data_IF_459797375434
#
_entry.id   IF_459797375434
#
_cell.length_a   1.000
_cell.length_b   1.000
_cell.length_c   1.000
_cell.angle_alpha   90.00
_cell.angle_beta   90.00
_cell.angle_gamma   90.00
#
_symmetry.space_group_name_H-M   'P 1'
#
loop_
_entity.id
_entity.type
_entity.pdbx_description
1 polymer ?
#
# COMPACT_ATOMS: atom_id res chain seq x y z
N UNK A 1 -2.33 34.25 -6.19
CA UNK A 1 -3.67 33.20 -6.46
C UNK A 1 -4.22 32.59 -5.64
N UNK A 2 -5.80 32.21 -5.68
CA UNK A 2 -6.56 31.83 -4.53
C UNK A 2 -5.98 30.15 -5.07
N UNK A 3 -5.39 29.58 -3.79
CA UNK A 3 -5.25 28.29 -3.51
C UNK A 3 -6.50 27.97 -3.16
N UNK A 4 -7.01 26.77 -4.21
CA UNK A 4 -8.29 26.14 -3.31
C UNK A 4 -7.68 25.41 -2.55
N UNK A 5 -7.62 25.71 -0.91
CA UNK A 5 -7.39 24.86 0.02
C UNK A 5 -8.93 24.61 0.09
N UNK A 6 -8.88 22.76 -0.03
CA UNK A 6 -9.90 22.01 0.45
C UNK A 6 -9.89 21.81 1.68
N UNK A 7 -11.47 21.81 1.79
CA UNK A 7 -10.97 21.47 3.94
C UNK A 7 -10.94 19.79 4.16
N UNK A 8 -10.79 19.30 5.53
CA UNK A 8 -10.86 17.84 5.54
C UNK A 8 -11.82 17.68 5.31
N UNK A 9 -13.18 18.09 5.83
CA UNK A 9 -14.63 17.67 5.45
C UNK A 9 -14.56 17.39 4.04
N UNK A 10 -14.14 18.44 3.14
CA UNK A 10 -14.60 17.99 1.39
C UNK A 10 -14.12 16.95 0.70
N UNK A 11 -12.74 16.56 1.48
CA UNK A 11 -11.45 15.52 0.96
C UNK A 11 -11.65 13.95 1.41
N UNK A 12 -12.12 14.02 2.80
CA UNK A 12 -13.28 13.20 3.50
C UNK A 12 -14.42 12.33 2.79
N UNK A 13 -15.16 13.44 2.39
CA UNK A 13 -16.66 13.39 1.62
C UNK A 13 -15.83 12.49 0.33
N UNK A 14 -15.10 13.19 -0.67
CA UNK A 14 -14.87 12.69 -1.80
C UNK A 14 -14.07 11.33 -1.62
N UNK A 15 -13.54 11.11 -1.01
CA UNK A 15 -12.34 9.77 -0.91
C UNK A 15 -13.74 9.14 -0.47
N UNK A 16 -14.53 9.19 0.33
CA UNK A 16 -15.94 8.01 0.97
C UNK A 16 -16.44 7.75 -0.69
N UNK A 17 -16.68 8.66 -1.12
CA UNK A 17 -17.91 8.37 -2.70
C UNK A 17 -16.99 7.53 -3.69
N UNK A 18 -16.10 7.97 -3.74
CA UNK A 18 -14.76 7.49 -4.40
C UNK A 18 -14.70 6.11 -4.21
N UNK A 19 -14.23 5.76 -2.76
CA UNK A 19 -13.86 4.67 -2.49
C UNK A 19 -14.94 3.29 -2.25
N UNK A 20 -15.98 3.99 -1.89
CA UNK A 20 -17.61 3.21 -2.04
C UNK A 20 -18.12 3.09 -3.26
N UNK A 21 -18.15 3.67 -4.45
CA UNK A 21 -17.93 3.32 -5.52
C UNK A 21 -16.80 1.96 -6.17
N UNK A 22 -15.51 2.51 -5.61
CA UNK A 22 -14.46 1.28 -6.31
C UNK A 22 -14.75 0.03 -5.54
N UNK A 23 -15.08 0.29 -3.97
CA UNK A 23 -15.59 -1.28 -3.33
C UNK A 23 -16.32 -1.84 -3.76
N UNK A 24 -17.45 -1.71 -4.28
CA UNK A 24 -18.70 -2.03 -4.56
C UNK A 24 -18.15 -2.84 -5.97
N UNK A 25 -17.60 -2.16 -7.08
CA UNK A 25 -17.03 -2.51 -8.18
C UNK A 25 -15.77 -3.60 -7.68
N UNK A 26 -14.82 -3.68 -6.92
CA UNK A 26 -14.28 -4.58 -5.87
C UNK A 26 -14.67 -6.24 -5.55
N UNK A 27 -15.84 -5.61 -4.95
CA UNK A 27 -17.05 -6.48 -4.87
C UNK A 27 -17.50 -7.37 -5.80
N UNK A 28 -17.83 -6.88 -7.11
CA UNK A 28 -18.13 -7.27 -8.23
C UNK A 28 -17.37 -8.29 -9.06
N UNK A 29 -16.34 -7.55 -9.35
CA UNK A 29 -14.46 -8.35 -9.63
C UNK A 29 -14.68 -9.66 -9.00
N UNK A 30 -14.57 -9.55 -7.60
CA UNK A 30 -14.28 -10.90 -6.75
C UNK A 30 -15.11 -11.71 -7.04
N UNK A 31 -16.81 -11.65 -6.89
CA UNK A 31 -17.65 -12.42 -7.46
C UNK A 31 -17.54 -12.95 -8.97
N UNK A 32 -17.28 -12.29 -9.55
CA UNK A 32 -16.65 -12.78 -11.36
C UNK A 32 -15.63 -13.61 -11.03
N UNK A 33 -14.54 -13.32 -10.52
CA UNK A 33 -13.61 -14.21 -9.93
C UNK A 33 -13.74 -15.43 -9.55
N UNK A 34 -14.54 -15.61 -8.36
CA UNK A 34 -14.60 -16.71 -7.89
C UNK A 34 -16.07 -17.74 -9.32
N UNK A 35 -16.80 -17.07 -9.48
CA UNK A 35 -17.84 -17.83 -10.62
C UNK A 35 -16.79 -18.32 -12.00
N UNK A 36 -15.47 -17.52 -12.08
CA UNK A 36 -14.94 -17.62 -13.20
C UNK A 36 -14.11 -18.93 -13.37
N UNK A 37 -14.10 -19.05 -11.56
CA UNK A 37 -12.78 -20.37 -11.43
C UNK A 37 -12.58 -21.73 -12.41
N UNK A 38 -13.56 -21.82 -12.88
CA UNK A 38 -13.28 -23.24 -14.14
C UNK A 38 -12.01 -22.70 -15.32
N UNK A 39 -12.47 -21.68 -15.39
CA UNK A 39 -11.67 -20.90 -16.80
C UNK A 39 -10.14 -20.90 -16.68
N UNK A 40 -10.00 -20.59 -15.16
CA UNK A 40 -8.11 -19.88 -14.94
C UNK A 40 -7.52 -21.07 -14.86
N UNK A 41 -6.28 -21.10 -14.89
CA UNK A 41 -5.17 -21.75 -14.46
C UNK A 41 -5.46 -21.58 -12.88
N UNK A 42 -5.23 -22.55 -11.90
CA UNK A 42 -5.21 -22.75 -10.46
C UNK A 42 -4.09 -21.76 -10.15
N UNK A 43 -3.02 -21.67 -10.32
CA UNK A 43 -2.00 -20.38 -9.95
C UNK A 43 -2.41 -19.14 -10.49
N UNK A 44 -2.89 -19.06 -11.34
CA UNK A 44 -3.64 -17.52 -11.92
C UNK A 44 -4.85 -16.94 -11.28
N UNK A 45 -5.66 -18.32 -10.77
CA UNK A 45 -7.06 -18.12 -10.29
C UNK A 45 -6.30 -17.83 -8.64
N UNK A 46 -5.46 -17.94 -7.67
CA UNK A 46 -4.90 -17.79 -6.69
C UNK A 46 -4.59 -16.23 -6.20
N UNK A 47 -3.58 -16.62 -7.24
CA UNK A 47 -2.87 -14.93 -7.22
C UNK A 47 -3.82 -13.56 -7.86
N UNK A 48 -5.03 -13.94 -8.70
CA UNK A 48 -5.79 -12.47 -8.61
C UNK A 48 -7.06 -12.90 -7.37
N UNK A 49 -7.11 -13.86 -7.20
CA UNK A 49 -8.18 -13.85 -6.23
C UNK A 49 -7.65 -12.79 -4.90
N UNK A 50 -6.31 -13.56 -4.65
CA UNK A 50 -5.44 -12.81 -3.57
C UNK A 50 -5.38 -11.39 -3.76
N UNK A 51 -5.15 -11.05 -5.05
CA UNK A 51 -4.92 -9.54 -5.33
C UNK A 51 -6.14 -9.22 -5.48
N UNK A 52 -7.15 -9.27 -5.65
CA UNK A 52 -8.72 -8.76 -5.11
C UNK A 52 -8.66 -8.78 -3.92
N UNK A 53 -8.57 -9.30 -3.18
CA UNK A 53 -8.88 -9.20 -1.47
C UNK A 53 -8.14 -8.16 -1.26
N UNK A 54 -7.07 -8.31 -1.28
CA UNK A 54 -6.16 -6.79 -0.90
C UNK A 54 -6.28 -5.54 -1.61
N UNK A 55 -6.91 -5.90 -2.77
CA UNK A 55 -7.35 -4.46 -3.38
C UNK A 55 -8.72 -3.97 -2.62
N UNK A 56 -9.76 -4.78 -2.19
CA UNK A 56 -10.69 -4.60 -1.21
C UNK A 56 -10.35 -4.28 0.40
N UNK A 57 -9.39 -4.99 0.72
CA UNK A 57 -8.45 -4.66 2.37
C UNK A 57 -7.83 -2.67 2.16
N UNK A 58 -6.91 -2.82 0.82
CA UNK A 58 -6.65 -1.40 0.83
C UNK A 58 -7.35 -0.09 0.25
N UNK A 59 -8.70 -0.25 -0.41
CA UNK A 59 -9.97 0.38 -0.36
C UNK A 59 -10.60 0.69 1.02
N UNK A 60 -10.80 -0.69 1.73
CA UNK A 60 -11.30 0.13 2.75
C UNK A 60 -10.07 0.88 3.91
N UNK A 61 -9.02 0.77 4.10
CA UNK A 61 -7.94 1.25 4.76
C UNK A 61 -8.11 2.46 4.23
N UNK A 62 -7.75 2.77 3.13
CA UNK A 62 -6.98 4.18 2.70
C UNK A 62 -8.15 4.88 2.81
N UNK A 63 -9.90 4.56 1.95
CA UNK A 63 -10.85 5.52 1.85
C UNK A 63 -11.78 6.01 2.97
N UNK A 64 -11.57 4.97 3.60
CA UNK A 64 -12.38 5.00 5.59
C UNK A 64 -11.52 4.75 6.13
N UNK A 65 -10.77 4.07 6.59
CA UNK A 65 -10.12 4.31 7.78
C UNK A 65 -9.01 5.18 8.49
N UNK A 66 -8.23 5.33 7.27
CA UNK A 66 -6.69 6.17 7.22
C UNK A 66 -6.54 7.44 6.55
N UNK A 67 -7.28 7.47 5.33
CA UNK A 67 -7.03 9.04 4.64
C UNK A 67 -5.50 9.77 4.91
N UNK A 68 -4.38 9.17 4.54
CA UNK A 68 -3.23 9.96 4.39
C UNK A 68 -3.29 11.25 3.20
N UNK A 69 -2.52 12.03 4.54
CA UNK A 69 -1.96 13.08 3.27
C UNK A 69 -0.47 13.48 3.56
N UNK A 70 0.34 12.83 2.43
CA UNK A 70 2.08 12.44 2.59
C UNK A 70 2.57 13.90 2.20
N UNK A 71 3.66 14.12 3.06
CA UNK A 71 3.93 15.45 3.37
C UNK A 71 5.09 15.33 1.82
N UNK A 72 5.50 16.59 1.33
CA UNK A 72 6.34 16.39 -0.09
C UNK A 72 7.91 16.52 0.87
N UNK A 73 8.74 15.93 0.49
CA UNK A 73 9.90 15.38 0.81
C UNK A 73 10.00 14.68 2.03
N UNK A 74 8.95 14.26 2.68
CA UNK A 74 9.47 13.39 3.83
C UNK A 74 8.81 12.12 3.83
N UNK A 75 8.91 11.07 4.82
CA UNK A 75 8.42 9.63 4.27
C UNK A 75 7.51 9.44 5.64
N UNK A 76 6.39 10.95 5.68
CA UNK A 76 5.63 10.69 6.47
C UNK A 76 4.41 11.45 6.08
N UNK A 77 3.61 11.87 7.17
CA UNK A 77 2.38 12.33 6.96
C UNK A 77 1.50 12.82 8.14
N UNK A 78 0.46 13.20 7.80
CA UNK A 78 -1.35 13.12 8.38
C UNK A 78 -2.21 12.58 7.66
N UNK A 79 -3.09 12.17 8.72
CA UNK A 79 -4.42 11.16 8.86
C UNK A 79 -5.56 12.04 8.65
N UNK A 80 -6.48 11.80 8.23
CA UNK A 80 -8.11 12.21 8.22
C UNK A 80 -8.90 11.36 7.93
N UNK A 81 -8.62 10.26 8.34
CA UNK A 81 -9.46 8.81 8.43
C UNK A 81 -10.15 8.68 9.69
N UNK A 82 -11.04 7.71 9.92
CA UNK A 82 -12.23 7.66 11.06
C UNK A 82 -10.70 7.06 12.19
N UNK A 83 -9.59 6.14 12.02
CA UNK A 83 -9.12 5.39 13.17
C UNK A 83 -7.99 6.50 13.27
N UNK A 84 -7.34 7.39 12.20
CA UNK A 84 -6.66 8.37 13.03
C UNK A 84 -6.67 9.18 14.33
N UNK A 85 -7.98 9.36 14.50
CA UNK A 85 -8.04 9.78 15.73
C UNK A 85 -8.23 8.54 17.07
N UNK A 86 -8.08 6.95 16.93
CA UNK A 86 -7.30 5.99 17.94
C UNK A 86 -6.02 6.32 18.64
N UNK A 87 -5.22 6.99 17.92
CA UNK A 87 -4.20 7.04 17.98
C UNK A 87 -2.85 5.32 18.46
N UNK A 88 -3.73 4.28 17.65
CA UNK A 88 -3.03 2.94 17.64
C UNK A 88 -2.08 3.15 16.18
N UNK A 89 -0.87 3.19 16.45
CA UNK A 89 0.24 2.59 15.08
C UNK A 89 0.69 1.18 14.92
N UNK A 90 0.18 1.29 13.81
CA UNK A 90 0.60 1.52 12.56
C UNK A 90 -0.23 1.62 11.58
N UNK A 91 -1.06 2.37 11.02
CA UNK A 91 -1.61 2.14 9.34
C UNK A 91 -1.17 2.64 8.59
N UNK A 92 0.10 3.36 8.70
CA UNK A 92 1.06 3.51 7.28
C UNK A 92 1.46 2.53 7.27
N UNK A 93 2.15 1.57 7.62
CA UNK A 93 3.06 0.42 7.56
C UNK A 93 1.82 -0.95 6.95
N UNK A 94 0.37 -0.90 7.73
CA UNK A 94 0.02 -1.50 6.86
C UNK A 94 -0.77 -0.83 5.30
N UNK A 95 -0.76 0.18 5.31
CA UNK A 95 -1.06 0.68 4.02
C UNK A 95 0.26 0.37 3.04
N UNK A 96 0.69 0.88 3.18
CA UNK A 96 2.62 0.38 2.59
C UNK A 96 2.65 -1.01 1.78
N UNK A 97 2.21 -2.00 3.21
CA UNK A 97 2.13 -3.63 3.07
C UNK A 97 1.32 -4.10 2.02
N UNK A 98 -0.38 -3.96 2.10
CA UNK A 98 -0.84 -3.71 1.01
C UNK A 98 -0.62 -3.01 -0.43
N UNK A 99 -0.17 -1.79 -0.65
CA UNK A 99 0.14 -1.59 -1.72
C UNK A 99 1.77 -2.17 -2.18
N UNK A 100 2.67 -2.32 -1.53
CA UNK A 100 3.30 -3.29 -2.18
C UNK A 100 2.91 -4.75 -2.56
N UNK A 101 2.37 -5.46 -1.35
CA UNK A 101 1.46 -6.77 -1.72
C UNK A 101 0.84 -6.54 -3.22
N UNK A 102 -0.19 -5.77 -3.51
CA UNK A 102 -0.59 -5.63 -4.97
C UNK A 102 0.24 -5.69 -5.95
N UNK A 103 1.20 -4.35 -5.60
CA UNK A 103 2.47 -4.42 -6.72
C UNK A 103 2.81 -6.14 -6.88
N UNK A 104 3.49 -6.90 -6.24
CA UNK A 104 3.53 -7.98 -6.36
C UNK A 104 3.03 -8.91 -6.72
N UNK A 105 2.02 -8.95 -6.33
CA UNK A 105 0.82 -9.81 -6.96
C UNK A 105 0.41 -9.40 -8.51
N UNK A 106 0.28 -8.06 -8.78
CA UNK A 106 0.95 -8.16 -9.94
C UNK A 106 1.20 -8.21 -11.05
N UNK A 107 2.75 -7.80 -10.20
CA UNK A 107 3.91 -8.72 -11.48
C UNK A 107 4.02 -9.99 -11.15
N UNK A 108 3.53 -10.96 -10.53
CA UNK A 108 3.51 -12.47 -10.24
C UNK A 108 2.59 -12.44 -11.30
N UNK A 109 1.34 -11.82 -11.44
CA UNK A 109 0.41 -12.44 -12.43
C UNK A 109 0.80 -12.51 -13.77
N UNK A 110 1.61 -11.07 -14.32
CA UNK A 110 2.19 -10.80 -15.21
C UNK A 110 3.50 -11.84 -15.23
N UNK A 111 4.08 -12.50 -14.58
CA UNK A 111 5.00 -13.21 -14.80
C UNK A 111 4.37 -15.04 -15.08
N UNK A 112 3.64 -15.07 -14.06
CA UNK A 112 2.77 -16.18 -14.86
C UNK A 112 2.42 -16.59 -15.67
N UNK A 113 1.67 -15.30 -16.47
CA UNK A 113 1.40 -15.04 -17.59
C UNK A 113 2.35 -15.39 -18.56
N UNK A 114 3.12 -14.95 -18.90
CA UNK A 114 4.66 -14.35 -19.55
C UNK A 114 5.05 -16.19 -19.61
N UNK A 115 5.23 -16.48 -18.48
CA UNK A 115 5.63 -17.74 -18.86
C UNK A 115 4.62 -19.01 -19.27
N UNK A 116 3.32 -18.51 -19.28
CA UNK A 116 2.12 -19.52 -19.95
C UNK A 116 1.99 -19.28 -21.34
N UNK A 117 2.63 -18.46 -21.69
CA UNK A 117 3.41 -18.14 -23.25
C UNK A 117 4.22 -18.96 -23.98
N UNK A 118 4.81 -19.02 -23.31
CA UNK A 118 6.12 -19.17 -23.78
C UNK A 118 6.23 -20.38 -24.42
N UNK A 119 6.91 -20.82 -25.61
CA UNK A 119 6.95 -22.33 -25.97
C UNK A 119 7.69 -23.17 -24.83
N UNK A 120 7.51 -24.47 -25.13
CA UNK A 120 8.27 -25.44 -24.24
C UNK A 120 9.67 -26.01 -24.77
N UNK A 121 10.06 -25.65 -25.90
CA UNK A 121 11.13 -25.06 -26.39
C UNK A 121 12.28 -24.14 -26.29
N UNK A 122 11.23 -23.00 -25.74
CA UNK A 122 12.29 -21.78 -25.69
C UNK A 122 12.82 -21.94 -24.49
N UNK A 123 14.54 -21.27 -24.24
CA UNK A 123 15.20 -21.47 -23.24
C UNK A 123 15.30 -20.62 -22.17
N UNK A 124 14.09 -19.53 -22.42
CA UNK A 124 13.45 -18.70 -21.15
C UNK A 124 12.26 -19.32 -20.66
N UNK A 125 11.72 -20.62 -20.92
CA UNK A 125 10.78 -21.08 -20.30
C UNK A 125 11.46 -21.81 -18.80
N UNK A 126 10.53 -21.20 -17.88
CA UNK A 126 11.72 -21.66 -16.50
C UNK A 126 10.49 -23.06 -16.18
N UNK A 127 11.35 -24.05 -15.56
CA UNK A 127 10.51 -25.07 -14.70
C UNK A 127 9.91 -24.67 -13.46
N UNK A 128 8.91 -25.49 -13.83
CA UNK A 128 8.14 -25.57 -12.43
C UNK A 128 8.06 -25.44 -11.24
N UNK A 129 9.78 -25.56 -10.73
CA UNK A 129 10.24 -25.56 -9.61
C UNK A 129 10.98 -24.00 -9.45
N UNK A 130 11.67 -23.59 -10.50
CA UNK A 130 12.18 -22.74 -10.56
C UNK A 130 11.39 -21.26 -10.73
N UNK A 131 9.93 -21.49 -11.58
CA UNK A 131 9.07 -20.49 -11.50
C UNK A 131 8.73 -19.76 -9.93
N UNK A 132 8.36 -21.24 -8.99
CA UNK A 132 8.11 -21.35 -7.56
C UNK A 132 9.40 -20.51 -7.15
N UNK A 133 10.71 -20.55 -6.96
CA UNK A 133 11.86 -19.74 -6.36
C UNK A 133 11.42 -18.51 -6.80
N UNK A 134 11.49 -18.14 -8.26
CA UNK A 134 11.32 -16.70 -8.41
C UNK A 134 10.24 -16.37 -7.90
N UNK A 135 9.70 -16.25 -7.95
CA UNK A 135 8.14 -16.11 -7.47
C UNK A 135 8.48 -15.62 -5.68
N UNK A 136 9.28 -16.64 -5.51
CA UNK A 136 9.31 -16.01 -3.73
C UNK A 136 10.11 -15.09 -3.54
N UNK A 137 11.37 -15.09 -4.19
CA UNK A 137 12.57 -13.77 -3.95
C UNK A 137 11.51 -12.36 -5.00
N UNK A 138 10.66 -12.84 -5.79
CA UNK A 138 10.21 -11.61 -6.51
C UNK A 138 9.19 -10.72 -5.19
N UNK A 139 8.60 -11.80 -4.37
CA UNK A 139 7.86 -11.20 -3.72
C UNK A 139 8.25 -10.21 -2.31
N UNK A 140 9.43 -11.26 -1.99
CA UNK A 140 10.41 -11.04 -0.88
C UNK A 140 11.17 -9.63 -1.36
N UNK A 141 11.13 -9.49 -2.31
CA UNK A 141 11.82 -8.18 -2.97
C UNK A 141 11.18 -6.91 -2.64
N UNK A 142 10.25 -7.42 -3.02
CA UNK A 142 8.89 -6.30 -2.80
C UNK A 142 8.81 -6.04 -1.80
N UNK A 143 8.66 -7.00 -0.72
CA UNK A 143 8.41 -6.34 0.81
C UNK A 143 9.70 -5.91 1.39
N UNK A 144 10.45 -5.82 0.89
CA UNK A 144 11.89 -4.78 1.91
C UNK A 144 11.83 -3.48 2.03
N UNK A 145 10.77 -2.92 1.30
CA UNK A 145 10.75 -1.82 1.50
C UNK A 145 9.78 -1.20 2.45
N UNK A 146 8.44 -1.78 2.81
CA UNK A 146 7.43 -1.67 4.11
C UNK A 146 8.21 -2.66 5.37
N UNK A 147 8.94 -3.80 5.16
CA UNK A 147 9.65 -3.95 6.17
C UNK A 147 10.51 -3.02 6.82
N UNK A 148 11.54 -2.48 5.96
CA UNK A 148 12.10 -1.22 6.27
C UNK A 148 11.39 -0.03 6.61
N UNK A 149 10.42 0.18 6.16
CA UNK A 149 10.04 1.37 6.75
C UNK A 149 9.22 1.32 8.20
N UNK A 150 8.97 -0.11 8.70
CA UNK A 150 8.59 -0.64 10.00
C UNK A 150 9.10 -0.30 10.90
N UNK A 151 10.55 -1.35 10.81
CA UNK A 151 11.73 -1.24 11.10
C UNK A 151 11.82 -0.13 11.51
N UNK A 152 12.70 0.91 11.01
CA UNK A 152 12.64 2.32 11.33
C UNK A 152 11.62 3.44 11.97
N UNK A 153 10.46 3.09 11.91
CA UNK A 153 9.08 3.67 12.29
C UNK A 153 9.03 3.12 13.95
N UNK A 154 9.33 1.97 14.01
CA UNK A 154 9.28 1.31 15.23
C UNK A 154 10.42 1.99 16.24
N UNK A 155 11.92 2.09 15.13
CA UNK A 155 13.17 2.36 16.40
C UNK A 155 12.84 4.28 16.82
N UNK A 156 11.84 4.55 15.95
CA UNK A 156 12.26 6.26 16.19
C UNK A 156 11.94 6.85 17.60
N UNK A 157 12.25 7.20 18.28
CA UNK A 157 12.17 8.08 19.42
C UNK A 157 11.47 9.26 19.35
N UNK A 158 9.94 9.12 20.25
CA UNK A 158 9.30 10.30 20.18
C UNK A 158 9.39 11.63 20.28
N UNK A 159 11.17 11.87 20.98
CA UNK A 159 11.34 13.21 21.63
C UNK A 159 11.34 13.64 19.64
N UNK A 160 11.89 12.99 19.11
CA UNK A 160 12.92 13.52 17.74
C UNK A 160 11.65 13.36 16.79
N UNK A 161 10.54 12.42 16.84
CA UNK A 161 9.67 12.73 16.34
C UNK A 161 8.73 13.97 16.78
N UNK A 162 8.67 14.57 18.07
CA UNK A 162 8.16 16.22 18.13
C UNK A 162 8.75 17.13 17.47
N UNK A 163 10.35 16.87 17.57
CA UNK A 163 11.01 17.90 17.02
C UNK A 163 10.91 18.17 15.67
N UNK A 164 11.02 17.25 14.91
CA UNK A 164 10.48 17.18 13.60
C UNK A 164 9.38 17.65 13.13
N UNK A 165 8.20 17.44 13.46
CA UNK A 165 6.92 18.02 13.12
C UNK A 165 6.72 19.70 13.57
N UNK A 166 7.14 19.69 14.63
CA UNK A 166 7.60 21.54 15.19
C UNK A 166 8.09 21.76 14.31
N UNK A 167 8.87 21.23 13.73
CA UNK A 167 9.90 22.01 12.00
C UNK A 167 9.21 22.24 10.96
N UNK A 168 8.47 21.21 10.47
CA UNK A 168 7.52 21.36 9.48
C UNK A 168 6.37 22.19 9.21
N UNK A 169 5.40 22.31 10.40
CA UNK A 169 4.47 23.04 10.67
C UNK A 169 4.39 23.78 12.37
N UNK A 170 4.95 24.79 12.99
CA UNK A 170 4.75 25.68 14.20
C UNK A 170 3.32 25.11 15.04
N UNK A 171 2.63 25.44 13.36
CA UNK A 171 1.41 26.14 14.13
C UNK A 171 -0.36 25.17 13.03
N UNK A 172 0.31 23.89 12.75
CA UNK A 172 -0.51 22.75 12.45
C UNK A 172 -1.42 22.09 13.51
N UNK A 173 -2.54 21.90 13.53
CA UNK A 173 -3.57 21.74 14.42
C UNK A 173 -3.15 19.93 14.42
N UNK A 174 -2.85 19.00 13.43
CA UNK A 174 -3.02 17.77 13.11
C UNK A 174 -1.46 17.71 14.25
N UNK A 175 -0.72 18.41 14.86
CA UNK A 175 0.08 18.01 15.27
C UNK A 175 -0.24 17.97 16.65
N UNK A 176 -1.02 18.69 17.27
CA UNK A 176 -1.69 18.70 18.89
C UNK A 176 -2.74 17.74 18.61
N UNK A 177 -3.19 17.45 17.67
CA UNK A 177 -4.50 16.46 17.62
C UNK A 177 -3.87 14.79 17.48
N UNK A 178 -2.20 14.68 17.69
CA UNK A 178 -1.92 13.62 17.14
C UNK A 178 -1.98 12.65 16.13
N UNK A 179 -2.25 13.39 14.83
CA UNK A 179 -3.40 12.74 13.33
C UNK A 179 -1.85 12.40 12.30
N UNK A 180 -0.49 12.53 12.72
CA UNK A 180 1.01 12.22 12.28
C UNK A 180 1.32 10.82 12.31
N UNK A 181 1.47 10.51 11.07
CA UNK A 181 1.98 9.12 10.49
C UNK A 181 3.23 9.15 10.27
N UNK A 182 3.96 8.31 10.51
CA UNK A 182 6.11 8.32 9.71
C UNK A 182 6.81 8.95 9.96
N UNK A 183 6.55 9.84 10.35
CA UNK A 183 7.71 11.16 10.08
C UNK A 183 9.39 10.62 10.21
N UNK A 184 9.58 10.36 9.06
CA UNK A 184 11.08 9.66 8.52
C UNK A 184 11.83 11.48 7.99
N UNK A 185 12.69 11.61 8.38
CA UNK A 185 13.36 12.17 7.31
C UNK A 185 13.92 12.14 6.01
N UNK A 186 13.95 13.09 4.92
CA UNK A 186 15.08 11.78 3.85
C UNK A 186 15.61 11.29 3.66
N UNK A 187 16.69 11.46 4.75
CA UNK A 187 18.07 10.82 4.88
C UNK A 187 18.10 9.61 5.19
N UNK A 188 16.52 9.68 6.22
CA UNK A 188 16.52 8.12 7.04
C UNK A 188 15.46 7.22 5.84
N UNK A 189 14.70 8.04 5.11
CA UNK A 189 13.65 7.49 4.39
C UNK A 189 14.23 6.82 2.69
N UNK A 190 15.85 6.91 2.55
CA UNK A 190 16.49 6.34 1.43
C UNK A 190 16.53 4.94 2.33
N UNK A 191 16.21 3.95 1.30
CA UNK A 191 17.16 3.03 0.98
C UNK A 191 18.18 2.78 0.53
N UNK A 192 19.25 2.69 1.42
CA UNK A 192 20.45 2.89 0.68
C UNK A 192 21.10 1.60 0.00
N UNK A 193 21.50 1.90 -1.43
CA UNK A 193 21.67 0.92 -1.89
C UNK A 193 22.86 0.39 -2.28
N UNK A 194 22.85 -0.77 -1.47
CA UNK A 194 24.12 -1.34 -1.61
C UNK A 194 24.73 -2.09 -2.72
#
# INVERSE_FOLDING_TARGET
STEFILSDIQIRIICLVIGSFCFVLNILCLYLIIKLRRIFSSTIHIVTFLQQVLYIAQNILFNFLFIPFVYPGYGGGYCIGWVCKTHIAPYYSSYMFLTCGICGLFVLLFFFRHQRLIPVESPFKLSNQTTKVSSIFLFLGINIVPIHYTLNSAQMDSTHRQALLKELCPTCDWIECERNFGILTAQSSEVSTI
#
